data_IF_292944113191
#
_entry.id   IF_292944113191
#
_cell.length_a   1.000
_cell.length_b   1.000
_cell.length_c   1.000
_cell.angle_alpha   90.00
_cell.angle_beta   90.00
_cell.angle_gamma   90.00
#
_symmetry.space_group_name_H-M   'P 1'
#
loop_
_entity.id
_entity.type
_entity.pdbx_description
1 polymer ?
#
# COMPACT_ATOMS: atom_id res chain seq x y z
N UNK A 1 7.88 -21.35 36.36
CA UNK A 1 8.89 -20.93 35.90
C UNK A 1 8.78 -19.13 35.77
N UNK A 2 9.60 -18.77 36.04
CA UNK A 2 9.33 -17.04 36.15
C UNK A 2 9.39 -16.50 34.15
N UNK A 3 8.87 -16.10 34.03
CA UNK A 3 9.16 -15.72 32.74
C UNK A 3 9.82 -15.14 31.96
N UNK A 4 11.34 -15.15 32.62
CA UNK A 4 12.39 -15.01 32.28
C UNK A 4 13.43 -16.52 32.11
N UNK A 5 13.34 -17.42 33.00
CA UNK A 5 13.06 -18.53 32.70
C UNK A 5 12.50 -18.96 31.27
N UNK A 6 11.69 -18.74 30.87
CA UNK A 6 10.55 -19.63 29.83
C UNK A 6 11.49 -18.72 28.58
N UNK A 7 11.60 -17.67 28.60
CA UNK A 7 12.56 -16.99 27.92
C UNK A 7 13.83 -17.49 27.15
N UNK A 8 14.54 -17.79 28.49
CA UNK A 8 16.15 -18.32 28.49
C UNK A 8 15.52 -20.01 28.02
N UNK A 9 15.24 -20.58 28.09
CA UNK A 9 14.60 -22.05 27.62
C UNK A 9 13.90 -21.79 25.82
N UNK A 10 13.31 -20.63 25.37
CA UNK A 10 13.11 -20.54 24.21
C UNK A 10 14.37 -19.86 23.86
N UNK A 11 15.40 -19.41 24.15
CA UNK A 11 16.04 -18.50 23.22
C UNK A 11 17.22 -19.14 22.34
N UNK A 12 16.07 -19.75 20.87
CA UNK A 12 16.82 -20.02 19.88
C UNK A 12 17.67 -19.12 19.15
N UNK A 13 18.93 -18.62 18.52
CA UNK A 13 19.53 -17.88 18.16
C UNK A 13 18.68 -17.35 16.67
N UNK A 14 18.46 -18.00 16.29
CA UNK A 14 17.56 -17.28 15.39
C UNK A 14 16.10 -16.61 15.30
N UNK A 15 15.58 -16.95 16.19
CA UNK A 15 14.76 -15.67 16.75
C UNK A 15 15.09 -14.15 16.59
N UNK A 16 16.38 -13.97 16.95
CA UNK A 16 17.05 -12.88 16.78
C UNK A 16 16.67 -12.07 14.84
N UNK A 17 16.67 -13.28 14.16
CA UNK A 17 16.08 -13.06 12.40
C UNK A 17 14.90 -12.27 12.26
N UNK A 18 14.40 -12.08 13.21
CA UNK A 18 13.02 -11.56 13.35
C UNK A 18 12.97 -10.13 14.18
N UNK A 19 13.70 -9.72 15.59
CA UNK A 19 13.86 -8.78 15.55
C UNK A 19 15.09 -7.91 15.28
N UNK A 20 15.79 -8.36 14.01
CA UNK A 20 16.99 -7.83 13.66
C UNK A 20 15.75 -6.92 12.36
N UNK A 21 15.08 -7.70 11.47
CA UNK A 21 13.80 -7.78 10.15
C UNK A 21 13.70 -6.37 10.81
N UNK A 22 12.53 -6.46 12.25
CA UNK A 22 11.76 -5.76 12.58
C UNK A 22 12.59 -4.12 12.80
N UNK A 23 13.55 -4.18 13.48
CA UNK A 23 14.77 -2.83 13.76
C UNK A 23 15.10 -2.71 11.91
N UNK A 24 15.60 -3.09 11.34
CA UNK A 24 16.09 -2.46 10.15
C UNK A 24 15.06 -1.73 9.64
N UNK A 25 13.39 -2.08 9.48
CA UNK A 25 12.26 -1.67 9.06
C UNK A 25 11.64 -0.88 9.58
N UNK A 26 12.20 -0.63 10.75
CA UNK A 26 11.20 0.32 11.78
C UNK A 26 11.34 1.95 11.38
N UNK A 27 10.58 2.60 11.47
CA UNK A 27 10.64 4.53 10.88
C UNK A 27 10.27 4.71 12.74
N UNK A 28 9.25 4.30 13.18
CA UNK A 28 8.94 5.00 14.27
C UNK A 28 10.15 5.47 15.34
N UNK A 29 10.85 4.25 15.30
CA UNK A 29 12.13 3.67 16.46
C UNK A 29 13.18 3.85 15.99
N UNK A 30 13.59 3.72 14.41
CA UNK A 30 14.79 4.29 13.74
C UNK A 30 14.61 4.75 12.60
N UNK A 31 15.65 4.54 11.50
CA UNK A 31 15.17 5.08 10.17
C UNK A 31 15.14 4.31 9.13
N UNK A 32 14.43 2.82 9.43
CA UNK A 32 14.24 2.10 8.09
C UNK A 32 15.24 2.42 7.54
N UNK A 33 16.51 1.68 8.25
CA UNK A 33 18.15 1.83 7.77
C UNK A 33 17.89 0.65 6.72
N UNK A 34 17.23 -0.74 7.25
CA UNK A 34 17.36 -1.28 5.79
C UNK A 34 16.22 -1.54 4.80
N UNK A 35 15.98 -0.23 4.27
CA UNK A 35 15.63 0.18 3.42
C UNK A 35 16.44 0.90 2.37
N UNK A 36 17.04 0.34 2.53
CA UNK A 36 18.97 0.68 1.53
C UNK A 36 18.99 -0.63 0.97
N UNK A 37 18.81 -1.13 -0.42
CA UNK A 37 19.40 -2.53 -0.27
C UNK A 37 20.99 -2.55 -0.82
N UNK A 38 21.64 -1.21 -1.17
CA UNK A 38 22.51 -1.11 -1.62
C UNK A 38 23.87 -1.22 0.15
N UNK A 39 22.87 -0.39 0.90
CA UNK A 39 23.76 -0.49 2.04
C UNK A 39 23.66 -2.15 2.84
N UNK A 40 22.50 -2.44 2.86
CA UNK A 40 22.36 -3.83 3.28
C UNK A 40 23.54 -4.85 2.23
N UNK A 41 23.62 -4.89 1.77
CA UNK A 41 24.39 -5.21 0.62
C UNK A 41 26.03 -5.79 1.16
N UNK A 42 26.32 -4.10 1.22
CA UNK A 42 27.49 -3.66 1.66
C UNK A 42 27.96 -4.25 3.08
N UNK A 43 27.19 -4.24 3.82
CA UNK A 43 26.90 -4.22 5.44
C UNK A 43 27.34 -6.21 5.47
N UNK A 44 26.72 -6.94 4.77
CA UNK A 44 26.87 -8.37 4.56
C UNK A 44 28.41 -8.21 4.21
N UNK A 45 28.53 -7.95 2.90
CA UNK A 45 29.50 -8.41 2.15
C UNK A 45 30.84 -8.18 2.96
N UNK A 46 31.23 -6.90 3.82
CA UNK A 46 32.32 -6.56 4.82
C UNK A 46 32.21 -7.02 5.71
N UNK A 47 31.07 -7.39 6.69
CA UNK A 47 31.11 -8.24 7.88
C UNK A 47 31.80 -9.74 7.29
N UNK A 48 31.56 -10.41 5.83
CA UNK A 48 32.34 -11.49 5.79
C UNK A 48 33.43 -11.43 5.40
N UNK A 49 33.97 -10.74 4.90
CA UNK A 49 34.75 -10.01 4.02
C UNK A 49 35.91 -10.58 5.61
N UNK A 50 35.72 -9.61 6.92
CA UNK A 50 36.48 -9.71 7.68
C UNK A 50 36.73 -11.04 8.51
N UNK A 51 35.31 -11.17 8.57
CA UNK A 51 35.37 -12.81 8.96
C UNK A 51 36.17 -13.52 8.18
N UNK A 52 36.31 -13.85 7.17
CA UNK A 52 37.40 -14.66 5.96
C UNK A 52 38.78 -14.21 6.48
N UNK A 53 39.01 -13.13 6.75
CA UNK A 53 40.38 -12.45 6.39
C UNK A 53 41.17 -12.33 7.83
N UNK A 54 40.28 -12.67 8.85
CA UNK A 54 40.64 -11.88 10.19
C UNK A 54 40.11 -13.32 11.27
N UNK A 55 41.56 -13.95 11.45
CA UNK A 55 40.86 -15.31 12.26
C UNK A 55 41.42 -15.07 13.42
N UNK A 56 41.76 -13.94 14.07
CA UNK A 56 41.76 -13.19 15.34
C UNK A 56 40.96 -13.10 16.65
N UNK A 57 41.47 -13.19 18.08
CA UNK A 57 40.68 -12.76 18.81
C UNK A 57 40.18 -11.52 18.74
N UNK A 58 40.35 -10.69 17.74
CA UNK A 58 39.53 -9.22 17.84
C UNK A 58 38.87 -9.08 16.72
N UNK A 59 38.03 -10.42 15.92
CA UNK A 59 37.89 -10.40 14.42
C UNK A 59 36.26 -9.59 14.85
N UNK A 60 35.43 -10.05 16.00
CA UNK A 60 34.14 -9.50 16.34
C UNK A 60 34.00 -8.52 16.46
N UNK A 61 35.33 -7.58 17.25
CA UNK A 61 35.23 -6.45 17.80
C UNK A 61 35.26 -5.39 16.40
N UNK A 62 36.23 -5.87 15.05
CA UNK A 62 36.20 -5.46 13.84
C UNK A 62 35.20 -5.12 13.40
N UNK A 63 34.12 -6.37 13.33
CA UNK A 63 32.94 -6.19 12.50
C UNK A 63 32.16 -5.51 13.62
N UNK A 64 31.75 -5.57 14.28
CA UNK A 64 31.10 -4.47 15.42
C UNK A 64 31.54 -2.98 14.79
N UNK A 65 32.85 -2.49 15.30
CA UNK A 65 33.10 -1.39 14.40
C UNK A 65 32.79 -0.85 12.76
N UNK A 66 33.49 -2.22 11.65
CA UNK A 66 33.00 -1.72 10.62
C UNK A 66 31.40 -1.49 10.70
N UNK A 67 30.39 -2.09 11.03
CA UNK A 67 29.13 -2.22 10.96
C UNK A 67 28.78 -1.04 11.89
N UNK A 68 29.25 -0.43 12.64
CA UNK A 68 29.09 1.30 13.27
C UNK A 68 29.24 2.40 12.45
N UNK A 69 30.49 2.28 11.29
CA UNK A 69 31.32 3.01 10.66
C UNK A 69 30.41 2.81 9.57
N UNK A 70 30.38 2.03 8.90
CA UNK A 70 29.79 2.04 7.71
C UNK A 70 27.65 2.77 8.12
N UNK A 71 27.17 2.46 8.68
CA UNK A 71 25.69 3.00 9.09
C UNK A 71 25.67 4.66 9.10
N UNK A 72 27.42 5.03 10.31
CA UNK A 72 27.24 6.45 10.80
C UNK A 72 27.56 7.08 9.26
N UNK A 73 28.60 6.45 8.71
CA UNK A 73 29.34 7.01 7.42
C UNK A 73 27.83 7.29 6.01
N UNK A 74 26.86 6.75 6.03
CA UNK A 74 26.12 6.76 5.26
C UNK A 74 24.93 7.65 5.58
N UNK A 75 25.01 8.29 7.22
CA UNK A 75 24.02 9.17 7.49
C UNK A 75 24.89 10.59 8.16
N UNK A 76 25.98 10.34 8.04
CA UNK A 76 26.87 11.84 8.08
C UNK A 76 26.02 13.58 7.65
N UNK A 77 25.46 12.78 6.89
CA UNK A 77 25.22 14.56 5.97
C UNK A 77 23.91 14.73 6.60
N UNK A 78 22.99 13.79 7.63
CA UNK A 78 21.95 14.03 8.06
C UNK A 78 21.67 14.53 9.45
N UNK A 79 22.13 15.52 9.81
CA UNK A 79 21.95 16.32 11.63
C UNK A 79 20.62 15.70 12.24
N UNK A 80 19.83 16.03 11.46
CA UNK A 80 18.42 15.75 12.11
C UNK A 80 18.43 14.15 12.44
N UNK A 81 18.62 13.37 11.82
CA UNK A 81 18.51 11.85 11.80
C UNK A 81 19.45 11.38 12.97
N UNK A 82 20.61 12.41 13.74
CA UNK A 82 21.38 11.51 14.32
C UNK A 82 21.35 10.97 15.17
N UNK A 83 20.39 11.20 16.15
CA UNK A 83 19.78 10.89 17.53
C UNK A 83 19.25 8.93 17.12
N UNK A 84 18.76 9.37 16.24
CA UNK A 84 17.70 7.74 15.41
C UNK A 84 18.73 6.76 15.43
N UNK A 85 19.72 7.16 14.52
CA UNK A 85 21.01 6.34 14.28
C UNK A 85 21.60 5.60 15.01
N UNK A 86 22.05 6.78 15.97
CA UNK A 86 22.82 6.19 17.53
C UNK A 86 22.19 5.36 18.40
N UNK A 87 20.37 5.28 18.59
CA UNK A 87 19.64 4.49 18.65
C UNK A 87 19.90 3.16 18.48
N UNK A 88 19.56 3.33 17.33
CA UNK A 88 19.44 1.88 16.34
C UNK A 88 20.57 1.38 16.75
N UNK A 89 22.18 1.50 16.51
CA UNK A 89 23.42 1.12 16.66
C UNK A 89 23.40 0.58 18.13
N UNK A 90 23.41 1.56 19.15
CA UNK A 90 22.89 1.29 20.45
C UNK A 90 22.48 0.27 21.10
N UNK A 91 20.51 0.26 20.49
CA UNK A 91 20.17 -1.01 20.32
C UNK A 91 20.57 -2.07 19.75
N UNK A 92 21.41 -2.31 18.59
CA UNK A 92 21.81 -3.31 17.85
C UNK A 92 22.80 -3.97 18.52
N UNK A 93 23.85 -3.14 19.20
CA UNK A 93 24.79 -3.29 19.79
C UNK A 93 24.70 -4.51 21.19
N UNK A 94 23.74 -3.94 21.76
CA UNK A 94 22.56 -4.87 22.79
C UNK A 94 22.03 -6.20 22.10
N UNK A 95 21.79 -6.35 20.92
CA UNK A 95 21.24 -7.76 20.52
C UNK A 95 22.60 -8.60 19.70
N UNK A 96 23.62 -7.85 19.67
CA UNK A 96 24.86 -8.25 18.85
C UNK A 96 25.55 -8.64 19.81
N UNK A 97 25.65 -9.55 20.99
CA UNK A 97 26.47 -9.82 22.12
C UNK A 97 28.06 -10.99 21.38
N UNK A 98 27.57 -11.61 20.66
CA UNK A 98 28.22 -12.74 20.58
C UNK A 98 29.07 -13.17 19.34
N UNK A 99 29.14 -13.61 18.31
CA UNK A 99 30.57 -13.88 17.26
C UNK A 99 28.50 -14.71 16.18
N UNK A 100 28.13 -15.38 17.04
CA UNK A 100 26.86 -15.62 16.52
C UNK A 100 25.46 -14.81 16.19
N UNK A 101 25.69 -14.32 17.19
CA UNK A 101 24.61 -12.89 16.56
C UNK A 101 24.87 -12.42 15.23
N UNK A 102 25.90 -12.25 15.26
CA UNK A 102 26.87 -11.49 13.76
C UNK A 102 26.33 -12.17 12.80
N UNK A 103 26.58 -13.08 12.63
CA UNK A 103 26.11 -14.04 11.66
C UNK A 103 24.76 -14.04 11.38
N UNK A 104 24.03 -14.56 12.65
CA UNK A 104 22.51 -14.17 12.08
C UNK A 104 22.07 -12.99 11.69
N UNK A 105 23.02 -12.02 12.15
CA UNK A 105 22.24 -10.41 11.70
C UNK A 105 23.07 -10.39 10.24
N UNK A 106 24.15 -11.32 9.83
CA UNK A 106 24.65 -10.89 7.94
C UNK A 106 23.56 -11.66 7.68
N UNK A 107 23.20 -12.63 8.34
CA UNK A 107 21.99 -13.83 7.17
C UNK A 107 20.56 -13.27 7.18
N UNK A 108 20.07 -12.19 8.12
CA UNK A 108 19.07 -11.21 7.82
C UNK A 108 19.58 -10.36 6.80
N UNK A 109 20.33 -9.43 6.81
CA UNK A 109 20.44 -8.99 5.82
C UNK A 109 20.44 -9.44 4.58
N UNK A 110 21.27 -10.62 4.33
CA UNK A 110 21.50 -11.02 2.88
C UNK A 110 20.56 -11.83 2.20
N UNK A 111 20.00 -12.38 3.10
CA UNK A 111 19.26 -13.88 2.90
C UNK A 111 17.16 -13.86 3.05
N UNK A 112 17.41 -12.45 4.12
CA UNK A 112 15.89 -11.86 4.68
C UNK A 112 15.88 -10.86 3.85
N UNK A 113 16.40 -9.70 4.19
CA UNK A 113 16.02 -8.47 3.91
C UNK A 113 16.69 -8.34 2.36
N UNK A 114 17.51 -8.37 1.73
CA UNK A 114 17.48 -8.21 0.26
C UNK A 114 16.68 -9.23 -0.31
N UNK A 115 16.26 -10.48 -0.10
CA UNK A 115 15.24 -11.13 -0.89
C UNK A 115 13.83 -10.55 -0.65
N UNK A 116 13.66 -9.90 0.24
CA UNK A 116 12.12 -9.62 0.42
C UNK A 116 11.92 -8.28 -0.18
N UNK A 117 13.18 -7.12 -0.49
CA UNK A 117 13.08 -5.76 -0.99
C UNK A 117 13.07 -6.30 -2.63
N UNK A 118 13.55 -7.38 -3.31
CA UNK A 118 13.42 -8.02 -4.66
C UNK A 118 12.32 -8.28 -4.65
N UNK A 119 11.36 -9.32 -4.08
CA UNK A 119 9.98 -9.73 -4.22
C UNK A 119 8.83 -8.77 -3.60
N UNK A 120 9.13 -7.74 -2.53
CA UNK A 120 8.28 -6.09 -2.83
C UNK A 120 8.16 -5.62 -3.73
N UNK A 121 9.26 -5.47 -4.15
CA UNK A 121 9.48 -4.60 -5.92
C UNK A 121 9.01 -5.10 -6.76
N UNK A 122 8.99 -6.17 -7.02
CA UNK A 122 8.36 -6.93 -8.20
C UNK A 122 7.06 -7.32 -8.08
N UNK A 123 6.58 -7.12 -7.27
CA UNK A 123 5.14 -7.07 -7.18
C UNK A 123 4.33 -5.94 -7.87
N UNK A 124 3.11 -5.65 -8.12
CA UNK A 124 2.86 -4.22 -8.80
C UNK A 124 2.39 -3.36 -8.37
N UNK A 125 2.62 -1.81 -8.45
CA UNK A 125 2.13 -0.36 -7.52
C UNK A 125 0.45 -0.45 -8.14
N UNK A 126 0.22 -0.94 -9.30
CA UNK A 126 -1.26 -0.78 -9.54
C UNK A 126 -1.60 -1.89 -10.80
N UNK A 127 -3.04 -1.52 -10.79
CA UNK A 127 -3.45 -3.19 -11.27
C UNK A 127 -4.03 -2.54 -12.96
N UNK A 128 -3.59 -1.03 -13.33
CA UNK A 128 -3.17 -0.51 -14.80
C UNK A 128 -2.92 -1.77 -15.61
N UNK A 129 -1.37 -2.27 -15.39
CA UNK A 129 -1.50 -3.35 -16.53
C UNK A 129 -2.41 -3.79 -17.01
N UNK A 130 -2.61 -5.07 -16.38
CA UNK A 130 -3.62 -6.29 -16.48
C UNK A 130 -5.08 -5.80 -16.87
N UNK A 131 -5.46 -4.51 -16.77
CA UNK A 131 -7.14 -4.25 -17.07
C UNK A 131 -7.13 -3.36 -18.53
N UNK A 132 -5.95 -2.32 -18.39
CA UNK A 132 -6.88 -1.62 -19.78
C UNK A 132 -6.22 -1.93 -21.03
N UNK A 133 -6.36 -3.21 -21.73
CA UNK A 133 -6.63 -4.11 -22.77
C UNK A 133 -7.66 -3.94 -22.72
N UNK A 134 -8.48 -5.19 -22.13
CA UNK A 134 -9.74 -5.87 -21.73
C UNK A 134 -10.42 -4.92 -21.71
N UNK A 135 -10.66 -3.38 -20.67
CA UNK A 135 -11.56 -2.67 -20.42
C UNK A 135 -11.77 -1.93 -21.67
N UNK A 136 -10.80 -1.34 -22.36
CA UNK A 136 -10.72 -0.76 -23.86
C UNK A 136 -11.86 -1.94 -24.86
N UNK A 137 -11.39 -2.83 -24.80
CA UNK A 137 -12.21 -4.15 -25.51
C UNK A 137 -14.18 -3.44 -25.27
N UNK A 138 -13.93 -3.99 -23.97
CA UNK A 138 -15.47 -3.92 -23.27
C UNK A 138 -16.02 -2.23 -23.87
N UNK A 139 -15.13 -1.12 -23.68
CA UNK A 139 -15.81 0.07 -23.85
C UNK A 139 -16.18 0.12 -25.03
N UNK A 140 -15.13 -0.40 -26.18
CA UNK A 140 -15.02 -0.49 -27.75
C UNK A 140 -16.64 -0.83 -27.98
N UNK A 141 -16.84 -2.34 -27.69
CA UNK A 141 -17.90 -3.06 -27.87
C UNK A 141 -19.46 -2.24 -27.29
N UNK A 142 -19.55 -2.08 -26.07
CA UNK A 142 -20.53 -1.98 -25.06
C UNK A 142 -20.94 -0.53 -25.07
N UNK A 143 -19.75 0.79 -25.46
CA UNK A 143 -19.77 1.83 -24.81
C UNK A 143 -20.30 2.05 -23.32
N UNK A 144 -20.87 3.16 -22.86
CA UNK A 144 -21.61 3.12 -21.41
C UNK A 144 -22.05 2.27 -20.76
N UNK A 145 -22.73 1.73 -21.39
CA UNK A 145 -23.53 0.41 -20.63
C UNK A 145 -22.48 -0.66 -20.35
N UNK A 146 -20.94 -1.19 -20.78
CA UNK A 146 -19.84 -1.49 -20.02
C UNK A 146 -19.21 -0.71 -19.18
N UNK A 147 -19.87 0.60 -18.82
CA UNK A 147 -19.23 1.31 -17.43
C UNK A 147 -18.97 0.48 -16.21
N UNK A 148 -20.53 0.11 -15.48
CA UNK A 148 -20.22 -0.83 -14.58
C UNK A 148 -19.33 -2.41 -14.30
N UNK A 149 -19.19 -2.63 -15.65
CA UNK A 149 -18.68 -4.35 -16.54
C UNK A 149 -16.92 -3.53 -15.75
N UNK A 150 -16.57 -2.35 -16.51
CA UNK A 150 -15.26 -2.75 -16.50
C UNK A 150 -14.42 -2.08 -15.16
N UNK A 151 -15.43 -1.06 -14.61
CA UNK A 151 -15.24 -0.52 -13.03
C UNK A 151 -15.40 -1.86 -12.16
N UNK A 152 -15.83 -3.02 -12.17
CA UNK A 152 -16.09 -4.40 -11.72
C UNK A 152 -14.72 -5.15 -11.98
N UNK A 153 -14.37 -5.35 -13.06
CA UNK A 153 -13.41 -6.18 -13.74
C UNK A 153 -12.02 -5.60 -13.41
N UNK A 154 -11.98 -4.26 -13.27
CA UNK A 154 -10.72 -3.75 -13.01
C UNK A 154 -10.54 -3.84 -11.84
N UNK A 155 -11.33 -3.84 -10.57
CA UNK A 155 -10.89 -3.86 -8.86
C UNK A 155 -11.02 -5.49 -9.08
N UNK A 156 -11.99 -6.39 -9.87
CA UNK A 156 -11.31 -7.89 -9.65
C UNK A 156 -10.29 -8.66 -10.48
N UNK A 157 -10.07 -8.12 -11.52
CA UNK A 157 -8.89 -8.50 -11.91
C UNK A 157 -7.25 -7.81 -11.56
N UNK A 158 -7.89 -6.62 -11.23
CA UNK A 158 -6.53 -6.17 -10.46
C UNK A 158 -5.82 -6.71 -9.19
N UNK A 159 -7.38 -6.67 -8.41
CA UNK A 159 -7.05 -7.65 -7.20
C UNK A 159 -6.56 -9.00 -7.69
N UNK A 160 -7.14 -9.69 -8.36
CA UNK A 160 -6.53 -11.04 -8.40
C UNK A 160 -5.61 -11.29 -8.99
N UNK A 161 -4.76 -10.25 -9.88
CA UNK A 161 -3.99 -10.42 -10.33
C UNK A 161 -2.55 -9.91 -9.65
N UNK A 162 -2.10 -8.84 -8.79
CA UNK A 162 -2.62 -8.69 -8.01
C UNK A 162 -1.48 -9.43 -6.97
N UNK A 163 -2.73 -10.00 -6.41
CA UNK A 163 -2.89 -11.24 -5.37
C UNK A 163 -1.63 -12.49 -5.97
N UNK A 164 -2.03 -12.94 -6.86
CA UNK A 164 -1.40 -13.55 -8.07
C UNK A 164 0.40 -13.81 -7.82
N UNK A 165 0.62 -12.52 -8.36
CA UNK A 165 2.05 -12.32 -8.22
C UNK A 165 2.43 -12.03 -7.17
N UNK A 166 1.93 -11.32 -6.27
CA UNK A 166 2.02 -11.45 -4.56
C UNK A 166 2.64 -12.61 -4.07
N UNK A 167 1.42 -13.88 -4.01
CA UNK A 167 2.21 -14.84 -4.12
C UNK A 167 3.08 -15.58 -4.61
N UNK A 168 3.19 -15.34 -5.98
CA UNK A 168 4.23 -16.03 -6.68
C UNK A 168 5.46 -15.32 -6.32
N UNK A 169 5.95 -14.20 -6.10
CA UNK A 169 6.97 -13.59 -5.33
C UNK A 169 7.35 -14.17 -3.74
N UNK A 170 6.59 -14.42 -3.17
CA UNK A 170 6.39 -15.07 -1.91
C UNK A 170 7.19 -16.55 -1.87
N UNK A 171 6.39 -17.71 -2.25
CA UNK A 171 6.37 -18.72 -2.70
C UNK A 171 8.17 -18.59 -3.14
N UNK A 172 8.06 -18.13 -4.46
CA UNK A 172 9.76 -18.09 -5.21
C UNK A 172 10.55 -17.82 -3.91
N UNK A 173 10.87 -16.75 -3.00
CA UNK A 173 11.44 -16.31 -2.28
C UNK A 173 11.58 -17.09 -1.26
N UNK A 174 10.46 -17.75 -0.61
CA UNK A 174 10.34 -19.02 0.36
C UNK A 174 11.27 -19.83 -0.16
N UNK A 175 11.11 -20.51 -1.50
CA UNK A 175 11.46 -21.69 -1.49
C UNK A 175 13.46 -21.33 -1.85
N UNK A 176 13.87 -20.17 -2.14
CA UNK A 176 15.26 -20.22 -2.33
C UNK A 176 15.63 -19.94 -0.88
N UNK A 177 15.03 -19.48 -0.43
CA UNK A 177 15.73 -19.56 1.26
C UNK A 177 15.62 -20.31 2.15
N UNK A 178 14.34 -21.17 1.97
CA UNK A 178 14.17 -22.74 2.37
C UNK A 178 15.86 -23.87 1.90
N UNK A 179 15.34 -23.29 0.13
CA UNK A 179 16.45 -24.74 -0.10
C UNK A 179 18.35 -24.08 0.94
N UNK A 180 18.05 -22.67 0.69
CA UNK A 180 19.35 -22.08 1.20
C UNK A 180 19.91 -22.68 2.62
N UNK A 181 18.67 -22.81 3.52
CA UNK A 181 19.02 -23.31 4.87
C UNK A 181 18.96 -24.54 5.12
N UNK A 182 18.49 -25.67 3.91
CA UNK A 182 18.51 -26.66 4.04
C UNK A 182 20.14 -27.41 3.94
N UNK A 183 20.82 -26.38 3.21
CA UNK A 183 21.83 -26.96 2.62
C UNK A 183 22.79 -26.66 4.11
N UNK A 184 22.68 -25.98 5.36
CA UNK A 184 23.47 -26.01 6.30
C UNK A 184 22.95 -26.68 7.14
N UNK A 185 23.89 -27.73 7.11
CA UNK A 185 23.41 -29.36 8.48
C UNK A 185 23.40 -29.09 9.84
N UNK A 186 24.27 -28.35 10.05
CA UNK A 186 24.49 -27.00 11.75
C UNK A 186 22.76 -26.31 11.51
N UNK A 187 21.57 -26.06 10.91
CA UNK A 187 20.82 -26.09 11.48
C UNK A 187 19.47 -26.96 10.84
N UNK A 188 18.65 -26.87 12.52
CA UNK A 188 17.61 -28.03 12.64
C UNK A 188 16.32 -27.82 11.94
N UNK A 189 15.50 -28.69 11.90
CA UNK A 189 13.60 -28.24 11.26
C UNK A 189 13.52 -27.10 11.80
N UNK A 190 13.27 -27.24 13.30
CA UNK A 190 12.97 -26.25 13.79
C UNK A 190 13.15 -24.57 13.67
N UNK A 191 14.59 -24.90 13.85
CA UNK A 191 15.54 -23.70 13.26
C UNK A 191 15.47 -22.92 11.90
N UNK A 192 14.69 -23.78 10.85
CA UNK A 192 14.24 -23.45 9.71
C UNK A 192 13.34 -22.93 9.75
N UNK A 193 12.35 -23.12 10.50
CA UNK A 193 10.81 -22.98 10.28
C UNK A 193 11.39 -21.60 11.14
N UNK A 194 11.72 -21.01 12.31
CA UNK A 194 12.03 -19.72 13.04
C UNK A 194 12.43 -18.64 12.01
N UNK A 195 13.27 -19.27 11.17
CA UNK A 195 14.06 -18.04 9.93
C UNK A 195 13.09 -17.79 8.69
N UNK A 196 12.26 -19.29 8.53
CA UNK A 196 11.34 -18.92 7.23
C UNK A 196 9.85 -18.03 8.05
N UNK A 197 9.50 -18.21 9.25
CA UNK A 197 8.25 -17.71 9.54
C UNK A 197 8.55 -16.19 9.77
N UNK A 198 9.55 -15.54 10.31
CA UNK A 198 10.11 -14.46 10.49
C UNK A 198 10.03 -13.98 8.99
N UNK A 199 10.76 -14.38 7.61
CA UNK A 199 10.62 -13.55 6.41
C UNK A 199 8.84 -13.99 5.77
N UNK A 200 8.42 -14.52 6.37
CA UNK A 200 7.00 -14.70 5.94
C UNK A 200 5.74 -13.03 6.66
N UNK A 201 6.61 -13.21 7.97
CA UNK A 201 5.94 -12.26 9.01
C UNK A 201 5.99 -10.74 7.95
N UNK A 202 7.14 -10.43 7.83
CA UNK A 202 7.86 -9.69 7.12
C UNK A 202 7.72 -9.20 5.50
N UNK A 203 7.32 -9.98 5.37
CA UNK A 203 6.95 -10.22 3.64
C UNK A 203 5.27 -9.51 3.61
N UNK A 204 4.34 -10.55 4.73
CA UNK A 204 2.76 -10.17 4.47
C UNK A 204 2.79 -8.19 5.17
N UNK A 205 3.27 -7.97 6.10
CA UNK A 205 3.20 -6.83 6.74
C UNK A 205 3.94 -5.85 5.93
N UNK A 206 4.76 -6.04 4.34
CA UNK A 206 5.37 -4.98 3.56
C UNK A 206 4.42 -4.92 2.61
N UNK A 207 4.11 -6.37 1.96
CA UNK A 207 2.66 -6.75 0.99
C UNK A 207 1.15 -5.76 1.43
N UNK A 208 1.04 -5.89 2.60
CA UNK A 208 -0.33 -5.39 3.68
C UNK A 208 -0.23 -3.68 2.93
N UNK A 209 1.01 -3.24 3.17
CA UNK A 209 1.25 -1.79 3.12
C UNK A 209 0.79 -1.50 1.61
N UNK A 210 1.59 -2.08 0.91
CA UNK A 210 1.29 -1.55 -0.46
C UNK A 210 -0.29 -2.23 -1.06
N UNK A 211 -0.69 -3.17 -0.21
CA UNK A 211 -2.25 -3.68 -0.65
C UNK A 211 -3.06 -2.25 -0.24
N UNK A 212 -2.66 -1.72 1.02
CA UNK A 212 -3.39 -0.32 1.52
C UNK A 212 -3.29 0.99 0.23
N UNK A 213 -2.39 0.69 -0.14
CA UNK A 213 -1.81 2.04 -0.87
C UNK A 213 -2.44 1.66 -2.48
N UNK A 214 -2.70 0.35 -2.57
CA UNK A 214 -3.13 0.19 -4.13
C UNK A 214 -5.10 0.20 -4.29
N UNK A 215 -5.19 -0.31 -3.09
CA UNK A 215 -6.98 -0.26 -2.66
C UNK A 215 -8.03 1.81 -2.65
N UNK A 216 -6.61 2.25 -2.76
CA UNK A 216 -6.84 3.73 -2.76
C UNK A 216 -7.19 4.13 -4.05
N UNK A 217 -6.01 3.60 -4.93
CA UNK A 217 -6.07 4.17 -6.17
C UNK A 217 -6.82 3.55 -7.62
N UNK A 218 -7.27 2.72 -7.32
CA UNK A 218 -7.73 1.44 -8.39
C UNK A 218 -8.80 2.01 -9.09
N UNK A 219 -9.78 2.54 -8.17
CA UNK A 219 -11.03 2.95 -8.55
C UNK A 219 -11.19 4.46 -9.35
N UNK A 220 -10.06 5.19 -8.70
CA UNK A 220 -9.37 6.53 -9.65
C UNK A 220 -8.55 6.30 -10.92
N UNK A 221 -7.89 5.02 -10.96
CA UNK A 221 -7.29 4.68 -11.71
C UNK A 221 -8.41 4.97 -12.75
N UNK A 222 -9.47 3.98 -12.86
CA UNK A 222 -10.47 3.26 -13.85
C UNK A 222 -11.06 4.31 -14.11
N UNK A 223 -11.29 5.14 -13.40
CA UNK A 223 -12.21 6.24 -13.73
C UNK A 223 -11.65 7.87 -14.38
N UNK A 224 -10.27 7.65 -14.10
CA UNK A 224 -9.41 8.87 -14.83
C UNK A 224 -9.09 8.12 -16.43
N UNK A 225 -9.05 6.48 -16.70
CA UNK A 225 -9.40 5.62 -17.78
C UNK A 225 -10.14 6.38 -18.72
N UNK A 226 -11.80 5.85 -17.95
CA UNK A 226 -12.37 6.11 -18.68
C UNK A 226 -12.71 7.38 -19.42
N UNK A 227 -12.98 8.30 -18.18
CA UNK A 227 -12.70 9.55 -18.78
C UNK A 227 -12.17 9.87 -20.07
N UNK A 228 -10.70 9.75 -19.93
CA UNK A 228 -9.73 9.74 -21.31
C UNK A 228 -10.17 9.49 -22.40
N UNK A 229 -10.75 7.96 -22.33
CA UNK A 229 -11.64 6.95 -23.35
C UNK A 229 -12.00 8.07 -23.94
N UNK A 230 -13.34 8.58 -23.24
CA UNK A 230 -14.78 9.12 -23.80
C UNK A 230 -14.33 10.87 -23.82
N UNK A 231 -12.95 11.10 -24.25
CA UNK A 231 -12.06 12.57 -24.22
C UNK A 231 -12.95 13.74 -23.44
N UNK A 232 -13.29 13.59 -22.09
CA UNK A 232 -13.56 14.07 -20.82
C UNK A 232 -12.37 15.11 -20.72
N UNK A 233 -12.06 15.93 -20.87
CA UNK A 233 -10.83 16.49 -19.96
C UNK A 233 -11.07 17.06 -18.78
N UNK A 234 -10.51 16.95 -17.89
CA UNK A 234 -10.20 17.17 -16.74
C UNK A 234 -9.94 18.63 -16.33
N UNK A 235 -9.97 19.20 -15.56
CA UNK A 235 -10.25 20.40 -14.99
C UNK A 235 -9.04 20.77 -13.45
N UNK A 236 -8.35 21.53 -13.66
CA UNK A 236 -7.46 22.00 -12.07
C UNK A 236 -8.57 21.93 -10.97
N UNK A 237 -8.22 21.57 -9.96
CA UNK A 237 -8.62 21.48 -8.64
C UNK A 237 -9.05 22.99 -8.27
N UNK A 238 -10.15 23.50 -7.56
CA UNK A 238 -10.04 24.48 -7.32
C UNK A 238 -9.28 25.57 -6.43
N UNK A 239 -7.91 26.36 -6.26
CA UNK A 239 -7.52 26.91 -5.43
C UNK A 239 -7.83 26.60 -3.87
N UNK A 240 -7.54 26.23 -2.75
CA UNK A 240 -7.59 26.49 -1.51
C UNK A 240 -9.05 25.94 -1.25
N UNK A 241 -9.59 24.86 -2.12
CA UNK A 241 -10.60 23.81 -1.73
C UNK A 241 -10.20 23.14 -0.76
N UNK A 242 -10.30 23.58 0.55
CA UNK A 242 -10.12 23.29 1.90
C UNK A 242 -11.61 22.51 2.65
N UNK A 243 -12.10 21.72 1.55
CA UNK A 243 -13.37 21.19 1.90
C UNK A 243 -12.89 19.48 2.74
N UNK A 244 -13.12 18.75 3.50
CA UNK A 244 -13.10 17.59 4.52
C UNK A 244 -13.26 16.86 3.40
N UNK A 245 -14.08 16.94 2.05
CA UNK A 245 -14.22 15.88 1.02
C UNK A 245 -13.07 15.94 0.15
N UNK A 246 -12.95 14.49 0.10
CA UNK A 246 -11.66 14.16 -1.11
C UNK A 246 -12.90 14.12 -2.68
N UNK A 247 -12.13 14.61 -3.44
CA UNK A 247 -12.35 14.89 -4.56
C UNK A 247 -11.06 14.47 -5.85
N UNK A 248 -11.30 12.89 -6.25
CA UNK A 248 -10.04 12.98 -6.80
C UNK A 248 -10.33 13.42 -8.86
N UNK A 249 -11.64 13.61 -9.12
CA UNK A 249 -11.48 14.74 -10.05
C UNK A 249 -12.18 15.92 -10.69
N UNK A 250 -11.56 16.78 -11.14
CA UNK A 250 -12.64 17.83 -11.43
C UNK A 250 -12.99 17.39 -13.06
N UNK A 251 -14.12 18.21 -13.58
CA UNK A 251 -14.77 18.40 -15.15
C UNK A 251 -15.22 19.87 -15.42
N UNK A 252 -15.51 20.72 -15.85
CA UNK A 252 -15.64 22.09 -16.35
C UNK A 252 -17.28 22.03 -16.92
N UNK A 253 -18.07 22.10 -16.39
CA UNK A 253 -19.09 22.51 -16.91
C UNK A 253 -19.34 23.81 -17.39
N UNK A 254 -20.21 23.71 -18.75
CA UNK A 254 -20.31 24.82 -20.02
C UNK A 254 -20.43 26.02 -19.39
N UNK A 255 -21.52 26.42 -18.00
CA UNK A 255 -21.05 27.49 -17.61
C UNK A 255 -20.14 27.75 -16.76
N UNK A 256 -18.96 27.47 -16.99
CA UNK A 256 -17.97 27.37 -16.19
C UNK A 256 -18.08 27.08 -14.35
N UNK A 257 -19.08 26.39 -13.87
CA UNK A 257 -18.70 25.33 -12.64
C UNK A 257 -18.36 24.16 -12.87
N UNK A 258 -17.49 23.89 -11.73
CA UNK A 258 -16.55 22.31 -11.20
C UNK A 258 -17.72 21.50 -11.21
N UNK A 259 -17.41 19.90 -11.57
CA UNK A 259 -18.54 18.96 -10.85
C UNK A 259 -16.91 18.21 -10.67
N UNK A 260 -16.85 17.81 -9.52
CA UNK A 260 -15.76 17.25 -8.34
C UNK A 260 -16.48 15.41 -8.42
N UNK A 261 -15.69 14.72 -9.25
CA UNK A 261 -15.61 13.51 -9.45
C UNK A 261 -15.06 12.82 -7.75
N UNK A 262 -15.50 11.85 -7.16
CA UNK A 262 -14.90 11.30 -5.46
C UNK A 262 -15.41 10.10 -6.20
N UNK A 263 -14.74 8.77 -6.28
CA UNK A 263 -14.08 7.66 -6.10
C UNK A 263 -14.11 7.10 -4.72
N UNK A 264 -14.87 5.86 -3.94
CA UNK A 264 -14.82 5.78 -2.82
C UNK A 264 -15.26 4.03 -3.48
N UNK A 265 -14.90 3.17 -3.00
CA UNK A 265 -14.80 1.95 -2.42
C UNK A 265 -16.16 1.82 -1.69
N UNK A 266 -16.55 1.61 -0.60
CA UNK A 266 -17.30 2.18 0.32
C UNK A 266 -17.59 3.78 0.91
N UNK A 267 -18.36 3.97 2.08
CA UNK A 267 -18.27 4.85 1.99
C UNK A 267 -18.10 5.39 3.56
N UNK A 268 -18.63 4.10 4.40
CA UNK A 268 -18.85 3.75 5.49
C UNK A 268 -19.42 5.39 6.85
N UNK A 269 -18.24 5.47 7.95
CA UNK A 269 -18.57 6.52 8.74
C UNK A 269 -17.49 7.45 8.12
N UNK A 270 -17.03 7.44 6.88
CA UNK A 270 -16.30 8.89 6.48
C UNK A 270 -17.29 10.23 5.75
N UNK A 271 -18.20 9.69 4.98
CA UNK A 271 -19.65 10.71 4.83
C UNK A 271 -19.83 11.68 6.00
N UNK A 272 -19.44 11.77 7.14
CA UNK A 272 -19.36 12.84 8.22
C UNK A 272 -18.22 14.07 7.46
N UNK A 273 -17.17 13.44 7.18
CA UNK A 273 -16.11 14.56 6.54
C UNK A 273 -16.70 15.07 5.42
N UNK A 274 -17.66 14.32 4.40
CA UNK A 274 -18.24 14.54 2.76
C UNK A 274 -19.16 15.60 3.00
N UNK A 275 -19.83 15.90 4.35
CA UNK A 275 -21.13 16.93 4.32
C UNK A 275 -20.13 18.34 4.17
N UNK A 276 -20.37 19.65 3.44
CA UNK A 276 -20.01 20.34 2.95
C UNK A 276 -21.29 21.56 2.91
N UNK A 277 -20.99 22.52 3.98
CA UNK A 277 -22.16 23.41 3.14
C UNK A 277 -21.99 24.07 1.70
N UNK A 278 -23.54 24.13 1.39
CA UNK A 278 -23.76 24.70 -0.11
C UNK A 278 -22.88 25.78 -0.44
N UNK A 279 -22.58 26.68 0.99
CA UNK A 279 -21.77 27.66 0.44
C UNK A 279 -20.78 27.81 0.27
N UNK A 280 -19.95 26.52 0.50
CA UNK A 280 -18.38 26.41 0.27
C UNK A 280 -18.44 25.98 -1.21
N UNK A 281 -19.54 25.41 -1.25
CA UNK A 281 -19.70 24.79 -3.12
C UNK A 281 -19.88 26.44 -4.03
N UNK A 282 -21.53 27.08 -3.39
CA UNK A 282 -20.29 28.28 -4.22
C UNK A 282 -20.08 29.24 -4.39
N UNK A 283 -18.76 28.90 -3.05
CA UNK A 283 -17.43 30.17 -3.21
C UNK A 283 -16.51 29.82 -4.33
N UNK A 284 -16.94 27.90 -4.37
CA UNK A 284 -15.69 27.61 -5.31
C UNK A 284 -16.10 26.96 -6.60
N UNK A 285 -17.47 27.62 -7.04
CA UNK A 285 -18.62 27.54 -8.26
C UNK A 285 -18.21 26.10 -8.19
N UNK A 286 -18.62 25.07 -7.52
CA UNK A 286 -18.83 23.52 -7.36
C UNK A 286 -20.43 23.58 -7.58
N UNK A 287 -20.42 23.16 -8.59
CA UNK A 287 -22.13 22.41 -9.30
C UNK A 287 -22.33 21.04 -8.67
N UNK A 288 -21.33 19.93 -8.59
CA UNK A 288 -21.95 18.80 -8.09
C UNK A 288 -20.92 18.07 -7.50
N UNK A 289 -21.14 17.42 -6.76
CA UNK A 289 -20.15 15.89 -6.69
C UNK A 289 -20.65 14.79 -7.15
N UNK A 290 -20.16 14.35 -7.95
CA UNK A 290 -20.37 13.17 -8.24
C UNK A 290 -19.64 12.00 -7.48
N UNK A 291 -20.56 10.84 -6.75
CA UNK A 291 -19.50 9.59 -6.02
C UNK A 291 -19.59 8.92 -6.74
N UNK A 292 -18.54 7.82 -7.31
CA UNK A 292 -18.94 6.55 -7.94
C UNK A 292 -18.30 5.78 -6.84
N UNK A 293 -19.32 5.09 -6.98
CA UNK A 293 -19.20 3.68 -5.39
C UNK A 293 -19.64 2.55 -5.94
N UNK A 294 -18.14 1.80 -5.92
CA UNK A 294 -18.82 0.04 -6.25
C UNK A 294 -19.05 -0.82 -4.72
N UNK A 295 -18.92 -0.32 -3.62
CA UNK A 295 -19.70 -1.10 -2.76
C UNK A 295 -20.64 -0.28 -1.69
N UNK A 296 -21.99 -0.48 -1.91
CA UNK A 296 -22.95 0.45 -1.67
C UNK A 296 -24.16 0.00 -0.62
N UNK A 297 -23.96 -0.99 0.13
CA UNK A 297 -24.76 -1.52 1.07
C UNK A 297 -24.41 -1.13 2.41
N UNK A 298 -23.65 0.00 2.40
CA UNK A 298 -23.74 0.89 3.51
C UNK A 298 -23.99 2.44 3.50
N UNK A 299 -24.79 2.58 2.28
CA UNK A 299 -25.42 3.88 2.46
C UNK A 299 -26.66 3.43 2.59
N UNK A 300 -27.22 4.05 4.28
CA UNK A 300 -28.54 4.08 4.82
C UNK A 300 -29.28 5.71 3.67
N UNK A 301 -30.52 5.47 3.91
CA UNK A 301 -31.36 6.86 3.47
C UNK A 301 -30.94 8.17 3.86
N UNK A 302 -30.50 8.06 5.38
CA UNK A 302 -30.19 9.17 5.89
C UNK A 302 -28.99 10.05 5.43
N UNK A 303 -27.75 9.32 4.88
CA UNK A 303 -26.54 9.63 4.01
C UNK A 303 -27.20 10.19 2.51
N UNK A 304 -28.03 9.39 2.02
CA UNK A 304 -27.96 9.86 0.48
C UNK A 304 -29.04 10.99 0.46
N UNK A 305 -30.16 11.42 2.24
CA UNK A 305 -30.69 12.42 1.74
C UNK A 305 -30.03 14.02 2.07
N UNK A 306 -29.14 13.39 3.40
CA UNK A 306 -28.42 14.85 3.60
C UNK A 306 -27.55 15.23 2.53
N UNK A 307 -26.75 14.23 1.77
CA UNK A 307 -25.54 14.52 1.05
C UNK A 307 -26.10 15.18 -0.41
N UNK A 308 -27.36 14.17 -0.89
CA UNK A 308 -28.08 14.60 -1.91
C UNK A 308 -28.57 16.03 -1.48
N UNK A 309 -29.01 16.49 -1.07
CA UNK A 309 -29.44 17.82 -0.13
C UNK A 309 -28.65 18.84 -0.63
N UNK A 310 -27.13 18.45 -0.60
CA UNK A 310 -25.64 18.68 -0.48
C UNK A 310 -25.35 18.98 -2.09
N UNK A 311 -26.18 19.24 -2.91
CA UNK A 311 -25.55 18.66 -4.27
C UNK A 311 -24.65 17.46 -4.76
N UNK A 312 -24.63 16.46 -4.03
CA UNK A 312 -23.58 15.27 -4.09
C UNK A 312 -25.00 14.37 -4.83
N UNK A 313 -24.46 13.35 -5.83
CA UNK A 313 -24.79 12.51 -6.31
C UNK A 313 -24.15 11.13 -6.46
N UNK A 314 -24.82 9.74 -6.46
CA UNK A 314 -24.25 8.64 -6.32
C UNK A 314 -24.30 8.06 -7.47
N UNK A 315 -23.57 7.57 -8.04
CA UNK A 315 -23.25 6.41 -8.72
C UNK A 315 -23.09 4.98 -8.64
N UNK A 316 -23.97 4.27 -8.44
CA UNK A 316 -23.99 2.68 -7.84
C UNK A 316 -24.15 1.88 -8.85
N UNK A 317 -23.20 0.98 -9.04
CA UNK A 317 -23.53 -0.26 -9.74
C UNK A 317 -24.85 -0.74 -10.56
N UNK A 318 -25.04 -0.81 -11.63
CA UNK A 318 -26.36 -1.16 -12.17
C UNK A 318 -27.06 -2.07 -11.77
N UNK A 319 -26.77 -2.99 -11.08
CA UNK A 319 -27.55 -4.02 -10.72
C UNK A 319 -27.21 -4.08 -9.07
N UNK A 320 -27.59 -2.84 -8.70
CA UNK A 320 -27.09 -2.73 -7.07
C UNK A 320 -28.61 -2.85 -7.03
N UNK A 321 -29.00 -3.78 -5.32
CA UNK A 321 -30.30 -3.58 -4.21
C UNK A 321 -30.64 -1.99 -4.29
N UNK A 322 -29.53 -1.71 -4.00
CA UNK A 322 -29.72 -0.50 -2.88
C UNK A 322 -30.13 0.52 -4.41
N UNK A 323 -29.44 1.06 -5.59
CA UNK A 323 -29.66 1.49 -6.67
C UNK A 323 -31.06 1.49 -7.12
N UNK A 324 -31.40 -0.35 -7.22
CA UNK A 324 -32.79 -0.34 -7.60
C UNK A 324 -34.20 0.54 -5.63
N UNK A 325 -33.82 -0.02 -4.97
CA UNK A 325 -34.63 0.77 -4.14
C UNK A 325 -34.84 2.05 -4.04
N UNK A 326 -33.64 2.98 -4.30
CA UNK A 326 -33.42 4.69 -4.19
C UNK A 326 -33.83 4.91 -5.37
N UNK A 327 -34.00 4.18 -6.71
CA UNK A 327 -34.79 4.50 -7.83
C UNK A 327 -36.19 4.79 -7.90
N UNK A 328 -36.52 3.32 -6.86
CA UNK A 328 -38.28 3.49 -6.45
C UNK A 328 -38.46 4.65 -5.52
N UNK A 329 -37.59 5.04 -4.41
CA UNK A 329 -38.39 5.90 -3.65
C UNK A 329 -38.31 7.55 -4.31
N UNK A 330 -39.15 7.96 -3.69
CA UNK A 330 -39.68 9.63 -4.03
C UNK A 330 -38.98 10.33 -3.60
N UNK A 331 -38.00 10.36 -2.78
CA UNK A 331 -37.12 11.41 -2.17
C UNK A 331 -35.78 10.94 -2.79
N UNK A 332 -34.99 9.70 -3.11
CA UNK A 332 -33.81 9.42 -3.06
C UNK A 332 -33.47 9.28 -4.26
N UNK A 333 -34.50 9.25 -5.81
CA UNK A 333 -34.33 8.93 -6.59
C UNK A 333 -33.82 9.98 -7.56
N UNK A 334 -33.49 11.26 -7.16
CA UNK A 334 -32.81 12.18 -7.53
C UNK A 334 -31.08 12.61 -7.15
N UNK A 335 -30.61 11.82 -5.91
CA UNK A 335 -29.02 11.91 -5.81
C UNK A 335 -28.91 10.30 -6.39
N UNK A 336 -29.29 9.17 -6.39
CA UNK A 336 -28.93 8.14 -6.73
C UNK A 336 -29.39 7.67 -8.57
N UNK A 337 -27.93 7.10 -9.24
CA UNK A 337 -28.06 6.84 -10.50
C UNK A 337 -27.29 5.55 -10.70
N UNK A 338 -27.43 4.84 -11.91
CA UNK A 338 -26.56 3.86 -12.15
C UNK A 338 -25.34 4.30 -12.56
N UNK A 339 -24.52 3.73 -12.72
CA UNK A 339 -22.60 4.00 -13.28
C UNK A 339 -22.59 4.74 -14.28
N UNK A 340 -23.40 3.57 -15.21
CA UNK A 340 -23.67 3.49 -16.89
C UNK A 340 -24.43 5.18 -17.24
N UNK A 341 -25.08 5.75 -16.54
CA UNK A 341 -25.24 6.85 -17.01
C UNK A 341 -24.08 8.30 -16.71
N UNK A 342 -23.04 8.14 -15.72
CA UNK A 342 -22.08 9.12 -15.43
C UNK A 342 -21.63 10.10 -16.55
N UNK A 343 -21.50 9.23 -17.78
CA UNK A 343 -20.69 9.85 -18.73
C UNK A 343 -21.29 10.76 -19.52
N UNK A 344 -22.98 10.26 -19.41
CA UNK A 344 -24.17 11.12 -20.07
C UNK A 344 -24.32 12.39 -19.37
N UNK A 345 -24.68 12.52 -17.91
CA UNK A 345 -24.69 13.90 -17.15
C UNK A 345 -23.50 14.42 -17.07
N UNK A 346 -22.13 13.63 -17.24
CA UNK A 346 -21.12 14.97 -17.15
C UNK A 346 -20.84 15.23 -18.43
N UNK A 347 -21.43 14.93 -19.78
CA UNK A 347 -21.68 15.44 -21.03
C UNK A 347 -23.03 16.26 -21.50
N UNK A 348 -23.82 16.46 -20.60
CA UNK A 348 -25.03 16.90 -20.13
C UNK A 348 -24.64 18.06 -19.87
N UNK A 349 -23.87 18.24 -18.95
CA UNK A 349 -23.23 19.59 -18.22
C UNK A 349 -22.18 20.65 -19.18
N UNK A 350 -21.63 19.28 -19.66
CA UNK A 350 -21.03 20.17 -20.25
C UNK A 350 -21.33 20.34 -21.95
N UNK A 351 -22.48 20.57 -22.33
CA UNK A 351 -22.67 20.84 -23.75
C UNK A 351 -23.54 22.00 -23.35
#
# INVERSE_FOLDING_TARGET
>A
MKAEEIIGVIQNRWHNVYWFSRMLISNDKYLTIGKDPKLLSMLASSLRLVLRENNGEDTFSLQKQILKNSIEERYKKTASKNNRVQKFLTDLDKMINTPEDMDVFILTCESIMLPLHQAIANIPNNDKQFTLNIAKSYLDIQGEAGLATVITLWDDLGIKGCLTVERTEMVRAFTILRVFLTKDNSITEEERDIVLTAFIQEFERRAAQKRKKRAGGSLEDVTNFILGYYKIKQAEAPSHFQADLEVDNWVKAKDGWLIGISCKRTIRERWKNMSSSTEVYNRFKVKYIFHVVTFDEDLSDDKLTLLGEQRQIFYLPDNSRRLKYASEHVGLKNYVRPISQLINDIRKEMK
#
